data_IF_144787918036
#
_entry.id   IF_144787918036
#
_cell.length_a   1.000
_cell.length_b   1.000
_cell.length_c   1.000
_cell.angle_alpha   90.00
_cell.angle_beta   90.00
_cell.angle_gamma   90.00
#
_symmetry.space_group_name_H-M   'P 1'
#
loop_
_entity.id
_entity.type
_entity.pdbx_description
1 polymer ?
#
# COMPACT_ATOMS: atom_id res chain seq x y z
N UNK A 1 5.78 -63.49 -29.47
CA UNK A 1 6.39 -62.49 -29.83
C UNK A 1 5.77 -61.38 -29.44
N UNK A 2 5.37 -60.73 -27.89
CA UNK A 2 5.32 -59.98 -27.09
C UNK A 2 5.73 -59.90 -25.97
N UNK A 3 6.92 -58.89 -25.42
CA UNK A 3 7.34 -58.80 -24.50
C UNK A 3 6.94 -57.42 -23.49
N UNK A 4 5.90 -57.58 -22.69
CA UNK A 4 5.21 -56.76 -21.87
C UNK A 4 6.62 -55.99 -21.25
N UNK A 5 6.74 -54.58 -21.72
CA UNK A 5 7.77 -53.71 -21.07
C UNK A 5 7.06 -53.13 -19.77
N UNK A 6 7.45 -52.94 -18.45
CA UNK A 6 6.98 -52.15 -17.77
C UNK A 6 7.44 -51.28 -17.24
N UNK A 7 7.09 -49.80 -17.83
CA UNK A 7 7.40 -48.73 -17.43
C UNK A 7 7.33 -48.38 -16.14
N UNK A 8 8.17 -48.46 -14.94
CA UNK A 8 8.28 -47.79 -13.94
C UNK A 8 8.65 -46.10 -14.05
N UNK A 9 7.63 -45.22 -14.07
CA UNK A 9 7.91 -44.09 -14.17
C UNK A 9 8.31 -43.86 -12.42
N UNK A 10 9.52 -44.11 -12.31
CA UNK A 10 10.17 -43.51 -11.08
C UNK A 10 9.77 -41.95 -11.14
N UNK A 11 9.35 -41.27 -9.81
CA UNK A 11 9.08 -40.21 -9.59
C UNK A 11 9.89 -39.44 -8.94
N UNK A 12 11.15 -38.91 -9.94
CA UNK A 12 11.80 -38.09 -9.25
C UNK A 12 11.49 -36.95 -8.82
N UNK A 13 11.52 -36.90 -7.27
CA UNK A 13 10.74 -35.94 -6.44
C UNK A 13 12.05 -34.58 -6.55
N UNK A 14 11.87 -33.51 -7.38
CA UNK A 14 12.78 -32.44 -7.53
C UNK A 14 12.22 -32.28 -6.08
N UNK A 15 13.35 -31.99 -5.59
CA UNK A 15 13.36 -30.90 -4.10
C UNK A 15 14.06 -29.42 -4.85
N UNK A 16 13.03 -29.04 -4.95
CA UNK A 16 13.04 -27.72 -5.36
C UNK A 16 13.46 -26.52 -4.74
N UNK A 17 15.37 -26.43 -4.76
CA UNK A 17 16.02 -25.38 -4.02
C UNK A 17 15.50 -24.36 -4.22
N UNK A 18 15.14 -23.33 -2.89
CA UNK A 18 14.83 -22.26 -3.12
C UNK A 18 15.73 -21.07 -2.66
N UNK A 19 16.30 -20.40 -3.61
CA UNK A 19 17.04 -19.51 -3.44
C UNK A 19 16.45 -18.43 -2.32
N UNK A 20 17.57 -17.86 -1.32
CA UNK A 20 16.86 -16.59 -1.01
C UNK A 20 17.15 -15.29 -1.27
N UNK A 21 16.60 -14.25 -1.56
CA UNK A 21 16.78 -12.88 -2.00
C UNK A 21 16.67 -12.01 -1.01
N UNK A 22 17.48 -11.32 -0.77
CA UNK A 22 17.87 -10.30 0.30
C UNK A 22 17.02 -8.84 -0.48
N UNK A 23 16.08 -8.30 -0.13
CA UNK A 23 15.32 -7.34 -0.51
C UNK A 23 14.58 -6.49 0.39
N UNK A 24 14.95 -4.95 -0.70
CA UNK A 24 14.75 -3.74 0.54
C UNK A 24 12.82 -2.96 -0.37
N UNK A 25 12.09 -3.20 0.51
CA UNK A 25 10.60 -2.57 0.19
C UNK A 25 10.17 -1.21 0.85
N UNK A 26 9.93 -0.61 0.31
CA UNK A 26 9.88 0.83 0.77
C UNK A 26 10.41 1.73 1.41
N UNK A 27 11.07 2.48 -0.24
CA UNK A 27 12.16 3.57 -0.77
C UNK A 27 11.40 4.63 -1.44
N UNK A 28 11.63 5.40 -0.78
CA UNK A 28 11.34 6.86 -1.91
C UNK A 28 12.73 7.68 -2.14
N UNK A 29 12.45 8.15 -3.53
CA UNK A 29 13.73 8.55 -4.33
C UNK A 29 13.70 9.99 -4.25
N UNK A 30 14.32 11.24 -4.83
CA UNK A 30 14.27 11.91 -5.42
C UNK A 30 13.04 12.84 -6.50
N UNK A 31 12.57 11.37 -6.88
CA UNK A 31 10.86 11.87 -7.48
C UNK A 31 9.80 12.56 -6.67
N UNK A 32 9.87 11.77 -5.67
CA UNK A 32 8.96 12.07 -4.47
C UNK A 32 9.74 12.87 -3.14
N UNK A 33 9.65 12.46 -1.77
CA UNK A 33 10.19 13.07 -0.73
C UNK A 33 11.65 12.16 -0.19
N UNK A 34 12.25 11.29 -1.40
CA UNK A 34 13.45 10.37 -1.06
C UNK A 34 14.75 11.77 -1.57
N UNK A 35 15.88 11.71 -0.68
CA UNK A 35 17.43 11.94 -0.89
C UNK A 35 17.84 11.55 -2.07
N UNK A 36 17.84 10.31 -2.18
CA UNK A 36 18.98 9.71 -3.26
C UNK A 36 18.00 9.78 -4.69
N UNK A 37 18.58 9.99 -5.62
CA UNK A 37 17.87 9.38 -6.90
C UNK A 37 17.54 8.08 -7.20
N UNK A 38 16.84 7.40 -7.98
CA UNK A 38 16.28 5.82 -8.50
C UNK A 38 17.49 5.32 -8.81
N UNK A 39 18.63 5.90 -9.42
CA UNK A 39 20.06 4.96 -9.83
C UNK A 39 20.90 5.16 -8.67
N UNK A 40 20.98 6.21 -7.38
CA UNK A 40 21.82 5.68 -6.25
C UNK A 40 21.58 4.97 -5.86
N UNK A 41 19.89 4.74 -5.29
CA UNK A 41 19.14 4.05 -4.54
C UNK A 41 19.37 2.26 -5.32
N UNK A 42 19.81 2.35 -6.43
CA UNK A 42 19.68 0.27 -7.29
C UNK A 42 21.31 0.77 -6.80
N UNK A 43 22.10 1.59 -7.20
CA UNK A 43 23.95 1.24 -7.35
C UNK A 43 24.03 0.71 -5.64
N UNK A 44 23.88 1.46 -4.55
CA UNK A 44 23.63 1.33 -3.61
C UNK A 44 23.30 0.17 -2.76
N UNK A 45 21.96 -0.28 -3.42
CA UNK A 45 21.46 -1.44 -3.14
C UNK A 45 22.65 -2.86 -3.40
N UNK A 46 22.53 -2.68 -4.68
CA UNK A 46 23.55 -3.77 -5.15
C UNK A 46 24.91 -3.76 -4.59
N UNK A 47 25.64 -2.49 -4.36
CA UNK A 47 26.81 -2.75 -3.65
C UNK A 47 26.68 -3.54 -2.40
N UNK A 48 25.80 -3.11 -1.56
CA UNK A 48 25.26 -3.92 -0.24
C UNK A 48 24.47 -4.87 -0.39
N UNK A 49 24.65 -5.99 -1.32
CA UNK A 49 24.50 -7.46 -1.70
C UNK A 49 22.78 -7.55 -1.69
N UNK A 50 21.65 -6.50 -2.08
CA UNK A 50 20.41 -6.38 -2.31
C UNK A 50 20.51 -7.05 -3.91
N UNK A 51 19.24 -7.99 -4.12
CA UNK A 51 18.80 -8.24 -5.18
C UNK A 51 17.19 -8.08 -5.77
N UNK A 52 16.90 -7.68 -5.16
CA UNK A 52 15.12 -6.88 -5.45
C UNK A 52 15.04 -5.44 -4.16
N UNK A 53 14.77 -4.56 -5.57
CA UNK A 53 14.62 -3.33 -5.01
C UNK A 53 12.97 -2.85 -5.37
N UNK A 54 12.10 -2.84 -4.54
CA UNK A 54 10.95 -2.19 -4.57
C UNK A 54 10.79 -0.77 -3.92
N UNK A 55 10.87 0.54 -5.12
CA UNK A 55 11.09 1.84 -5.28
C UNK A 55 8.94 2.09 -4.85
N UNK A 56 9.24 2.80 -4.19
CA UNK A 56 7.53 3.14 -3.30
C UNK A 56 7.89 4.73 -3.24
N UNK A 57 8.05 5.51 -3.60
CA UNK A 57 8.10 6.94 -4.40
C UNK A 57 6.66 6.82 -3.99
N UNK A 58 6.11 8.50 -3.68
CA UNK A 58 4.30 8.87 -3.35
C UNK A 58 4.03 9.25 -4.73
N UNK A 59 2.82 8.61 -4.76
CA UNK A 59 2.10 8.55 -5.95
C UNK A 59 1.55 9.97 -6.59
N UNK A 60 0.89 10.83 -5.59
CA UNK A 60 0.49 12.42 -5.08
C UNK A 60 0.23 12.70 -3.93
N UNK A 61 0.96 14.05 -4.06
CA UNK A 61 1.36 14.91 -2.88
C UNK A 61 0.70 15.85 -2.91
N UNK A 62 -0.22 15.82 -2.78
CA UNK A 62 -1.34 17.05 -3.11
C UNK A 62 -2.88 17.23 -1.94
N UNK A 63 -2.54 18.29 -1.24
CA UNK A 63 -3.60 19.29 -0.42
C UNK A 63 -3.96 19.99 -0.31
N UNK A 64 -5.87 19.77 -0.59
CA UNK A 64 -6.41 21.22 -1.11
C UNK A 64 -8.04 21.09 -0.18
N UNK A 65 -7.99 22.55 0.39
CA UNK A 65 -8.83 23.39 1.01
C UNK A 65 -9.54 24.68 0.45
N UNK A 66 -10.91 23.89 0.09
CA UNK A 66 -11.63 25.05 0.03
C UNK A 66 -12.69 25.98 0.57
N UNK A 67 -13.14 26.93 0.25
CA UNK A 67 -13.80 27.79 1.26
C UNK A 67 -15.43 27.82 0.78
N UNK A 68 -16.35 26.82 1.66
CA UNK A 68 -18.17 26.62 0.89
C UNK A 68 -18.78 28.02 0.66
N UNK A 69 -19.41 28.34 -0.40
CA UNK A 69 -19.91 27.32 -1.12
C UNK A 69 -18.95 27.62 -2.45
N UNK A 70 -18.26 28.74 -3.17
CA UNK A 70 -17.15 28.14 -3.67
C UNK A 70 -15.71 27.26 -3.93
N UNK A 71 -16.04 26.11 -2.88
CA UNK A 71 -14.48 25.32 -2.64
C UNK A 71 -13.68 25.01 -3.87
N UNK A 72 -14.22 24.94 -5.13
CA UNK A 72 -13.64 25.09 -6.45
C UNK A 72 -12.61 25.99 -6.63
N UNK A 73 -13.33 27.13 -6.50
CA UNK A 73 -12.96 28.48 -7.09
C UNK A 73 -12.13 29.05 -5.99
N UNK A 74 -12.72 29.34 -4.71
CA UNK A 74 -11.78 29.45 -3.55
C UNK A 74 -11.19 28.77 -2.47
N UNK A 75 -9.78 28.48 -3.58
CA UNK A 75 -9.18 27.10 -2.58
C UNK A 75 -7.62 27.58 -2.46
N UNK A 76 -6.95 26.81 -1.20
CA UNK A 76 -5.66 26.57 -0.89
C UNK A 76 -5.36 25.20 -1.63
N UNK A 77 -4.19 25.28 -2.61
CA UNK A 77 -3.71 23.84 -2.99
C UNK A 77 -2.34 24.19 -2.69
N UNK A 78 -1.81 23.14 -1.87
CA UNK A 78 -0.36 22.68 -1.54
C UNK A 78 -0.37 21.34 -2.61
N UNK A 79 1.28 20.97 -3.17
CA UNK A 79 1.40 20.08 -3.85
C UNK A 79 2.77 20.41 -4.34
N UNK A 80 3.40 18.98 -3.50
CA UNK A 80 4.79 18.67 -3.63
C UNK A 80 5.34 17.19 -4.98
N UNK A 81 6.96 17.29 -4.53
CA UNK A 81 7.25 15.87 -5.84
C UNK A 81 6.15 14.98 -4.96
N UNK A 82 5.93 14.19 -6.13
CA UNK A 82 5.23 13.04 -6.48
C UNK A 82 5.33 12.51 -7.79
N UNK A 83 5.06 11.24 -8.19
CA UNK A 83 5.46 10.43 -9.49
C UNK A 83 4.32 11.12 -10.06
N UNK A 84 3.28 11.68 -10.06
CA UNK A 84 2.30 12.80 -10.87
C UNK A 84 2.59 13.67 -10.94
N UNK A 85 3.79 14.59 -10.41
CA UNK A 85 3.90 16.04 -10.70
C UNK A 85 5.22 15.68 -11.61
N UNK A 86 6.25 14.74 -11.41
CA UNK A 86 7.44 14.01 -12.23
C UNK A 86 6.89 13.85 -13.63
N UNK A 87 5.68 12.61 -13.90
CA UNK A 87 5.40 12.38 -14.80
C UNK A 87 5.77 10.69 -14.44
N UNK A 88 4.42 9.97 -14.93
CA UNK A 88 4.49 8.49 -14.71
C UNK A 88 4.74 8.49 -15.59
N UNK A 89 4.98 8.33 -16.58
CA UNK A 89 5.85 7.56 -17.82
C UNK A 89 6.94 7.81 -18.14
N UNK A 90 7.38 8.79 -17.54
CA UNK A 90 9.30 9.38 -17.17
C UNK A 90 9.43 8.19 -16.38
N UNK A 91 8.47 8.53 -14.85
CA UNK A 91 8.89 7.45 -13.94
C UNK A 91 9.05 5.91 -14.29
N UNK A 92 8.57 5.30 -15.01
CA UNK A 92 8.54 3.68 -15.46
C UNK A 92 8.96 3.88 -16.35
N UNK A 93 9.41 4.39 -17.46
CA UNK A 93 10.86 4.52 -18.36
C UNK A 93 12.11 4.62 -17.66
N UNK A 94 12.41 5.08 -16.41
CA UNK A 94 13.77 5.59 -15.76
C UNK A 94 13.74 3.91 -15.34
N UNK A 95 13.27 3.58 -14.69
CA UNK A 95 12.94 1.95 -13.68
C UNK A 95 13.55 0.91 -14.77
N UNK A 96 12.67 0.93 -16.04
CA UNK A 96 12.91 0.02 -17.08
C UNK A 96 13.85 0.45 -17.38
N UNK A 97 14.87 1.34 -17.91
CA UNK A 97 16.27 1.92 -18.03
C UNK A 97 17.60 0.90 -17.04
N UNK A 98 16.77 1.48 -15.66
CA UNK A 98 17.55 1.02 -14.59
C UNK A 98 17.65 -0.41 -14.22
N UNK A 99 16.38 -1.26 -14.94
CA UNK A 99 16.22 -2.57 -14.97
C UNK A 99 17.14 -3.34 -16.53
N UNK A 100 17.15 -2.30 -17.47
CA UNK A 100 18.11 -3.25 -18.01
C UNK A 100 19.54 -2.91 -17.69
N UNK A 101 20.25 -1.55 -17.40
CA UNK A 101 21.36 -1.47 -16.94
C UNK A 101 21.99 -2.49 -15.77
N UNK A 102 21.12 -2.79 -14.90
CA UNK A 102 21.42 -3.95 -13.79
C UNK A 102 20.61 -5.51 -14.29
N UNK A 103 21.06 -6.06 -14.47
CA UNK A 103 20.31 -6.98 -14.95
C UNK A 103 20.52 -8.16 -14.02
N UNK A 104 21.16 -8.14 -12.54
CA UNK A 104 21.66 -9.00 -11.80
C UNK A 104 20.98 -8.48 -10.83
N UNK A 105 20.18 -7.78 -10.44
CA UNK A 105 19.03 -6.79 -9.73
C UNK A 105 17.43 -6.98 -10.21
N UNK A 106 16.65 -7.58 -9.43
CA UNK A 106 15.08 -7.16 -9.76
C UNK A 106 14.61 -5.83 -9.36
N UNK A 107 14.27 -4.65 -10.17
CA UNK A 107 13.94 -3.46 -9.91
C UNK A 107 12.55 -3.47 -10.40
N UNK A 108 11.44 -2.98 -9.12
CA UNK A 108 10.04 -3.33 -9.20
C UNK A 108 9.16 -1.92 -8.99
N UNK A 109 8.80 -1.34 -9.68
CA UNK A 109 7.70 0.31 -9.35
C UNK A 109 6.95 -0.27 -8.50
N UNK A 110 6.28 1.11 -7.68
CA UNK A 110 5.04 0.41 -6.52
C UNK A 110 5.05 2.11 -6.35
N UNK A 111 4.27 2.62 -5.24
CA UNK A 111 4.19 3.80 -4.68
C UNK A 111 3.49 3.73 -3.09
N UNK A 112 4.16 4.42 -2.95
CA UNK A 112 3.02 5.14 -1.05
C UNK A 112 2.38 5.71 -0.97
N UNK A 113 1.21 5.24 -1.54
CA UNK A 113 -0.14 5.85 -1.31
C UNK A 113 -0.96 6.12 0.16
N UNK A 114 -1.24 7.84 -0.09
CA UNK A 114 -2.26 8.01 0.80
C UNK A 114 -3.00 8.24 0.58
N UNK A 115 -4.46 7.05 0.40
CA UNK A 115 -5.37 6.96 -0.49
C UNK A 115 -6.43 7.81 0.17
N UNK A 116 -6.61 8.56 0.80
CA UNK A 116 -7.63 9.10 1.75
C UNK A 116 -7.22 10.44 3.04
N UNK A 117 -7.48 11.68 2.92
CA UNK A 117 -7.42 12.43 3.89
C UNK A 117 -8.91 12.97 4.33
N UNK A 118 -9.22 13.93 5.44
CA UNK A 118 -10.04 14.56 5.23
C UNK A 118 -10.36 15.87 6.18
N UNK A 119 -10.82 16.81 6.12
CA UNK A 119 -10.99 18.11 6.98
C UNK A 119 -11.80 18.39 8.01
N UNK A 120 -11.49 18.78 8.65
CA UNK A 120 -12.71 19.50 10.18
C UNK A 120 -11.92 21.00 10.66
N UNK A 121 -12.73 21.78 11.07
CA UNK A 121 -12.82 22.67 11.44
C UNK A 121 -13.01 23.82 10.37
N UNK A 122 -12.89 25.06 10.57
CA UNK A 122 -12.53 26.16 10.06
C UNK A 122 -11.36 26.85 9.93
N UNK A 123 -10.74 27.67 9.30
CA UNK A 123 -9.66 28.82 8.91
C UNK A 123 -9.76 29.60 9.77
N UNK A 124 -11.47 29.90 9.53
CA UNK A 124 -11.61 31.27 10.23
C UNK A 124 -11.71 31.22 11.73
N UNK A 125 -12.04 29.83 12.10
CA UNK A 125 -12.04 29.66 13.74
C UNK A 125 -10.29 29.10 14.18
N UNK A 126 -9.61 29.13 13.79
CA UNK A 126 -8.52 28.99 13.54
C UNK A 126 -8.21 27.70 13.84
N UNK A 127 -8.89 26.71 14.07
CA UNK A 127 -9.00 25.03 14.45
C UNK A 127 -8.92 24.09 13.26
N UNK A 128 -9.04 24.50 11.85
CA UNK A 128 -8.87 23.65 10.99
C UNK A 128 -7.66 22.30 10.96
N UNK A 129 -7.71 20.87 10.26
CA UNK A 129 -7.58 20.24 10.82
C UNK A 129 -7.38 19.15 10.06
N UNK A 130 -5.87 18.61 9.40
CA UNK A 130 -6.36 17.24 8.55
C UNK A 130 -6.04 16.03 9.15
N UNK A 131 -6.78 15.57 8.94
CA UNK A 131 -6.66 13.41 9.48
C UNK A 131 -6.49 12.70 7.92
N UNK A 132 -6.31 11.66 9.46
CA UNK A 132 -5.63 10.03 8.38
C UNK A 132 -4.51 10.52 7.17
N UNK A 133 -4.22 11.64 6.70
CA UNK A 133 -3.30 11.63 5.69
C UNK A 133 -2.32 10.43 5.76
N UNK A 134 -1.31 10.27 6.95
CA UNK A 134 -0.47 9.68 7.29
C UNK A 134 -0.76 7.79 7.46
N UNK A 135 -1.93 7.66 7.08
CA UNK A 135 -2.32 6.02 6.41
C UNK A 135 -1.94 5.20 4.87
N UNK A 136 -0.56 4.97 5.24
CA UNK A 136 -0.55 4.68 3.98
C UNK A 136 -0.32 2.78 3.46
N UNK A 137 -0.74 3.14 2.24
CA UNK A 137 -0.82 1.55 1.76
C UNK A 137 0.42 1.40 0.53
N UNK A 138 1.23 0.70 0.61
CA UNK A 138 2.49 0.81 -0.48
C UNK A 138 2.00 -0.41 -1.58
N UNK A 139 2.42 0.01 -3.20
CA UNK A 139 1.92 -0.76 -3.84
C UNK A 139 3.01 -1.62 -4.34
N UNK A 140 2.77 -2.62 -4.89
CA UNK A 140 3.72 -3.29 -5.40
C UNK A 140 3.53 -3.81 -7.07
N UNK A 141 4.25 -3.95 -7.72
CA UNK A 141 3.83 -4.05 -9.12
C UNK A 141 3.07 -3.75 -10.20
N UNK A 142 2.76 -2.52 -10.38
CA UNK A 142 2.21 -1.68 -10.90
C UNK A 142 3.29 -0.97 -12.32
N UNK A 143 3.02 -1.75 -13.07
CA UNK A 143 3.89 -1.54 -14.68
C UNK A 143 3.48 -0.70 -15.85
N UNK A 144 2.10 -0.37 -15.78
CA UNK A 144 1.38 0.37 -16.44
C UNK A 144 1.17 2.00 -16.21
N UNK A 145 1.65 2.90 -16.97
CA UNK A 145 1.22 4.20 -17.04
C UNK A 145 -0.42 4.63 -16.70
N UNK A 146 -1.34 3.52 -17.14
CA UNK A 146 -2.82 3.76 -16.68
C UNK A 146 -3.62 2.82 -15.55
N UNK A 147 -2.25 2.23 -14.97
CA UNK A 147 -2.74 2.09 -13.48
C UNK A 147 -2.09 2.96 -12.48
N UNK A 148 -1.33 4.08 -12.70
CA UNK A 148 -1.37 4.97 -11.81
C UNK A 148 -2.12 6.25 -12.20
N UNK A 149 -2.85 6.71 -13.30
CA UNK A 149 -3.48 7.77 -14.02
C UNK A 149 -4.92 7.65 -12.85
N UNK A 150 -5.29 6.16 -12.39
CA UNK A 150 -6.61 6.07 -12.62
C UNK A 150 -6.39 5.45 -10.76
N UNK A 151 -5.38 5.54 -10.33
CA UNK A 151 -5.25 5.26 -8.66
C UNK A 151 -6.26 6.11 -8.19
N UNK A 152 -7.33 5.59 -7.37
CA UNK A 152 -8.29 6.41 -6.79
C UNK A 152 -7.73 6.94 -5.04
N UNK A 153 -7.38 7.81 -5.34
CA UNK A 153 -6.37 8.58 -3.95
C UNK A 153 -6.92 9.95 -4.13
N UNK A 154 -7.48 10.43 -2.98
CA UNK A 154 -8.01 11.70 -2.83
C UNK A 154 -6.91 12.78 -3.56
N UNK A 155 -8.06 13.81 -4.37
CA UNK A 155 -7.15 14.58 -5.48
C UNK A 155 -7.21 14.03 -6.54
N UNK A 156 -6.54 12.71 -6.74
CA UNK A 156 -6.73 11.87 -8.22
C UNK A 156 -8.72 12.04 -8.83
N UNK A 157 -8.79 12.53 -9.64
CA UNK A 157 -10.43 13.21 -10.24
C UNK A 157 -10.78 11.63 -10.65
N UNK A 158 -9.34 11.37 -12.11
CA UNK A 158 -9.70 10.09 -12.60
C UNK A 158 -10.23 9.36 -12.13
N UNK A 159 -9.07 8.38 -11.18
CA UNK A 159 -9.56 7.53 -10.00
C UNK A 159 -10.62 7.72 -9.10
N UNK A 160 -11.27 8.49 -8.58
CA UNK A 160 -11.78 8.88 -7.96
C UNK A 160 -13.53 8.98 -8.63
N UNK A 161 -13.52 8.93 -9.54
CA UNK A 161 -14.56 9.09 -10.55
C UNK A 161 -15.96 8.08 -10.67
N UNK A 162 -17.32 8.24 -10.19
CA UNK A 162 -18.21 7.76 -9.73
C UNK A 162 -19.68 7.80 -10.67
N UNK A 163 -19.31 9.00 -11.79
CA UNK A 163 -20.14 8.77 -13.20
C UNK A 163 -20.42 10.65 -12.87
N UNK A 164 -21.76 10.93 -13.89
CA UNK A 164 -21.72 12.22 -13.85
C UNK A 164 -22.66 12.87 -12.20
N UNK A 165 -22.31 14.19 -12.22
CA UNK A 165 -23.28 14.53 -11.16
C UNK A 165 -24.47 15.77 -11.66
N UNK A 166 -25.56 15.31 -12.39
CA UNK A 166 -26.60 16.13 -12.76
C UNK A 166 -26.92 16.69 -12.66
N UNK A 167 -27.26 16.90 -10.93
CA UNK A 167 -27.47 18.08 -10.07
C UNK A 167 -26.45 18.96 -10.29
N UNK A 168 -25.23 19.07 -10.53
CA UNK A 168 -24.27 20.07 -10.40
C UNK A 168 -24.41 20.70 -12.12
N UNK A 169 -25.09 20.52 -12.59
CA UNK A 169 -25.42 21.22 -14.03
C UNK A 169 -26.66 22.46 -13.79
N UNK A 170 -27.10 22.48 -12.30
CA UNK A 170 -28.11 23.31 -12.38
C UNK A 170 -27.61 24.91 -12.74
N UNK A 171 -26.50 25.10 -12.45
CA UNK A 171 -25.87 26.82 -13.15
C UNK A 171 -26.23 26.66 -14.65
N UNK A 172 -26.51 26.42 -15.59
CA UNK A 172 -26.91 25.59 -17.05
C UNK A 172 -28.43 26.51 -17.09
N UNK A 173 -29.09 26.39 -16.08
CA UNK A 173 -30.64 26.58 -16.26
C UNK A 173 -30.93 28.11 -15.44
N UNK A 174 -30.22 28.25 -14.32
CA UNK A 174 -29.89 30.17 -14.05
C UNK A 174 -29.02 30.90 -15.28
N UNK A 175 -28.24 30.26 -15.88
CA UNK A 175 -27.66 30.70 -17.09
C UNK A 175 -28.77 31.12 -18.40
N UNK A 176 -29.43 30.39 -18.15
CA UNK A 176 -30.94 30.22 -19.58
C UNK A 176 -31.68 31.38 -18.97
N UNK A 177 -32.10 31.46 -17.85
CA UNK A 177 -32.42 32.17 -17.14
C UNK A 177 -31.80 33.83 -17.51
N UNK A 178 -30.75 33.97 -17.36
CA UNK A 178 -29.94 35.03 -17.23
C UNK A 178 -29.62 35.71 -18.87
N UNK A 179 -30.02 35.13 -19.83
CA UNK A 179 -30.07 35.11 -21.69
C UNK A 179 -31.53 35.81 -21.73
N UNK A 180 -32.94 35.15 -20.64
CA UNK A 180 -33.99 35.13 -20.91
C UNK A 180 -34.38 36.74 -20.84
N UNK A 181 -34.03 36.51 -19.39
CA UNK A 181 -33.87 38.40 -18.94
C UNK A 181 -33.44 39.17 -19.81
N UNK A 182 -32.44 38.95 -20.60
CA UNK A 182 -31.83 39.67 -21.54
C UNK A 182 -32.84 40.19 -22.69
N UNK A 183 -33.54 39.48 -23.29
CA UNK A 183 -34.39 39.38 -24.31
C UNK A 183 -36.22 39.98 -24.01
N UNK A 184 -36.26 40.55 -22.89
CA UNK A 184 -37.51 40.82 -22.44
C UNK A 184 -37.60 41.94 -22.71
N UNK A 185 -38.68 42.09 -23.40
CA UNK A 185 -39.02 43.51 -24.17
C UNK A 185 -40.68 44.06 -23.02
N UNK A 186 -40.38 45.65 -23.03
CA UNK A 186 -41.30 46.64 -22.99
C UNK A 186 -42.25 47.00 -23.76
N UNK A 187 -43.35 46.39 -23.81
CA UNK A 187 -44.27 47.02 -24.63
C UNK A 187 -44.84 47.87 -25.05
N UNK A 188 -44.47 48.90 -25.48
CA UNK A 188 -44.55 50.51 -26.00
C UNK A 188 -45.06 50.66 -27.54
N UNK A 189 -46.06 51.41 -28.31
CA UNK A 189 -46.77 50.99 -29.43
C UNK A 189 -47.38 52.91 -29.86
N UNK A 190 -47.14 53.09 -30.76
CA UNK A 190 -46.55 53.26 -32.02
C UNK A 190 -46.81 54.57 -33.06
N UNK A 191 -45.73 54.42 -33.98
CA UNK A 191 -45.77 55.12 -35.14
C UNK A 191 -47.23 55.46 -35.71
N UNK A 192 -47.36 56.69 -36.25
CA UNK A 192 -47.54 56.99 -37.77
C UNK A 192 -46.18 58.27 -38.32
N UNK A 193 -45.83 59.01 -37.67
CA UNK A 193 -44.27 59.19 -38.11
C UNK A 193 -43.62 59.21 -36.38
N UNK A 194 -44.24 58.61 -35.54
CA UNK A 194 -42.86 58.66 -33.65
C UNK A 194 -43.35 57.58 -33.42
N UNK A 195 -41.91 56.59 -33.81
CA UNK A 195 -41.79 55.12 -33.68
C UNK A 195 -41.42 55.12 -31.98
N UNK A 196 -42.04 53.71 -31.20
CA UNK A 196 -41.12 53.23 -30.34
C UNK A 196 -42.19 51.67 -31.01
N UNK A 197 -41.17 50.58 -31.10
CA UNK A 197 -41.55 49.37 -31.25
C UNK A 197 -40.77 48.44 -29.79
N UNK A 198 -41.32 48.04 -28.85
CA UNK A 198 -40.89 46.93 -28.30
C UNK A 198 -39.26 46.90 -27.66
N UNK A 199 -38.73 47.92 -27.35
CA UNK A 199 -37.28 48.28 -26.95
C UNK A 199 -37.17 47.10 -26.03
N UNK A 200 -35.50 46.59 -25.39
CA UNK A 200 -35.50 45.34 -24.64
C UNK A 200 -35.47 46.40 -22.91
N UNK A 201 -35.81 45.83 -22.19
CA UNK A 201 -35.84 46.52 -20.78
C UNK A 201 -34.69 47.15 -20.02
N UNK A 202 -34.07 48.18 -20.44
CA UNK A 202 -32.50 48.03 -19.54
C UNK A 202 -32.47 47.51 -18.33
N UNK A 203 -33.52 47.77 -17.24
CA UNK A 203 -33.40 46.47 -15.69
C UNK A 203 -33.27 45.41 -16.13
N UNK A 204 -34.17 44.46 -16.48
CA UNK A 204 -33.92 43.31 -16.85
C UNK A 204 -32.42 42.93 -17.46
N UNK A 205 -32.16 43.51 -18.54
CA UNK A 205 -30.59 43.18 -19.40
C UNK A 205 -29.70 43.31 -17.86
N UNK A 206 -29.55 44.35 -17.31
CA UNK A 206 -28.52 44.67 -16.21
C UNK A 206 -28.79 43.39 -15.22
N UNK A 207 -29.72 43.19 -14.49
CA UNK A 207 -30.26 41.84 -13.89
C UNK A 207 -29.54 40.97 -14.48
N UNK A 208 -30.08 40.40 -16.27
CA UNK A 208 -29.93 39.15 -16.94
C UNK A 208 -27.89 39.42 -17.41
N UNK A 209 -27.52 40.74 -17.13
CA UNK A 209 -25.90 40.51 -17.15
C UNK A 209 -25.55 39.75 -15.79
N UNK A 210 -25.80 40.48 -14.40
CA UNK A 210 -25.55 39.81 -13.37
C UNK A 210 -25.87 38.05 -13.54
N UNK A 211 -27.08 37.67 -13.76
CA UNK A 211 -27.23 36.69 -13.36
C UNK A 211 -26.44 35.34 -14.21
N UNK A 212 -26.02 35.93 -15.70
CA UNK A 212 -25.19 35.62 -16.52
C UNK A 212 -23.79 34.91 -15.49
N UNK A 213 -23.56 36.23 -14.95
CA UNK A 213 -21.86 36.07 -14.26
C UNK A 213 -22.24 35.41 -13.20
N UNK A 214 -22.91 34.98 -12.65
CA UNK A 214 -23.44 34.84 -11.18
C UNK A 214 -23.70 33.19 -11.71
N UNK A 215 -24.05 32.41 -12.46
CA UNK A 215 -24.55 31.37 -13.19
C UNK A 215 -22.91 30.60 -13.20
N UNK A 216 -21.60 31.44 -14.45
CA UNK A 216 -20.40 31.21 -15.53
C UNK A 216 -19.86 31.40 -13.37
N UNK A 217 -19.96 31.58 -12.73
CA UNK A 217 -19.09 31.25 -11.43
C UNK A 217 -19.26 30.04 -10.25
N UNK A 218 -20.87 29.69 -10.82
CA UNK A 218 -21.40 28.81 -10.27
C UNK A 218 -21.03 27.18 -11.52
N UNK A 219 -20.64 27.57 -12.51
CA UNK A 219 -20.69 26.38 -13.24
C UNK A 219 -18.81 26.35 -13.16
N UNK A 220 -18.00 27.48 -12.90
CA UNK A 220 -16.27 27.03 -12.68
C UNK A 220 -16.51 26.21 -11.42
N UNK A 221 -17.28 26.70 -10.50
CA UNK A 221 -17.23 26.17 -9.09
C UNK A 221 -17.79 24.41 -9.18
N UNK A 222 -18.64 23.94 -10.06
CA UNK A 222 -19.04 23.00 -10.09
C UNK A 222 -18.33 22.47 -11.11
N UNK A 223 -17.15 22.24 -12.03
CA UNK A 223 -16.48 21.68 -12.81
C UNK A 223 -15.72 20.86 -11.77
N UNK A 224 -14.88 20.15 -12.29
CA UNK A 224 -15.79 18.34 -12.79
C UNK A 224 -16.82 18.09 -12.65
N UNK A 225 -18.33 18.45 -13.50
CA UNK A 225 -19.66 18.27 -13.12
C UNK A 225 -19.98 16.34 -13.21
N UNK A 226 -18.83 15.97 -12.20
CA UNK A 226 -18.21 15.05 -11.74
C UNK A 226 -19.14 14.38 -10.36
N UNK A 227 -19.25 13.07 -10.54
CA UNK A 227 -19.55 12.32 -9.16
C UNK A 227 -18.48 11.64 -8.47
N UNK A 228 -18.17 11.96 -7.44
CA UNK A 228 -16.95 11.02 -6.58
C UNK A 228 -17.17 10.28 -6.05
N UNK A 229 -16.45 9.35 -5.65
CA UNK A 229 -16.60 8.12 -4.22
C UNK A 229 -16.47 8.59 -3.15
N UNK A 230 -15.55 9.57 -3.01
CA UNK A 230 -15.71 10.52 -1.65
C UNK A 230 -14.46 11.35 -1.97
N UNK A 231 -14.60 12.57 -0.98
CA UNK A 231 -14.08 13.75 -1.16
C UNK A 231 -13.79 13.46 0.82
N UNK A 232 -12.54 15.35 0.55
CA UNK A 232 -12.03 15.93 1.97
C UNK A 232 -12.93 16.24 2.92
N UNK A 233 -14.13 16.32 2.48
CA UNK A 233 -15.16 17.39 3.41
C UNK A 233 -16.08 16.88 4.41
N UNK A 234 -16.44 16.19 4.24
CA UNK A 234 -17.75 14.93 4.67
C UNK A 234 -17.17 13.80 5.76
N UNK A 235 -15.56 14.22 6.79
CA UNK A 235 -15.20 13.48 7.93
C UNK A 235 -14.97 12.11 7.51
N UNK A 236 -14.51 11.22 8.61
CA UNK A 236 -14.36 9.85 8.32
C UNK A 236 -15.05 9.15 7.74
N UNK A 237 -14.38 7.97 6.95
CA UNK A 237 -15.23 7.57 5.81
C UNK A 237 -15.06 5.74 6.26
N UNK A 238 -14.04 5.70 7.72
CA UNK A 238 -13.62 4.59 8.12
C UNK A 238 -12.48 3.76 6.96
N UNK A 239 -12.67 2.49 6.96
CA UNK A 239 -12.10 1.45 6.02
C UNK A 239 -12.35 1.61 4.82
N UNK A 240 -13.28 2.49 4.04
CA UNK A 240 -14.23 2.56 2.77
C UNK A 240 -12.88 3.02 1.47
N UNK A 241 -12.56 3.95 1.87
CA UNK A 241 -11.64 4.44 0.80
C UNK A 241 -10.33 3.28 0.31
N UNK A 242 -9.60 2.93 1.94
CA UNK A 242 -8.64 2.14 1.64
C UNK A 242 -9.11 0.47 0.84
N UNK A 243 -10.01 0.20 1.47
CA UNK A 243 -10.90 -0.78 0.40
C UNK A 243 -10.80 -0.90 -0.99
N UNK A 244 -11.40 0.67 -1.55
CA UNK A 244 -11.45 0.84 -2.75
C UNK A 244 -10.23 0.88 -3.33
N UNK A 245 -8.88 1.19 -3.08
CA UNK A 245 -7.92 1.17 -3.15
C UNK A 245 -7.63 0.14 -3.16
N UNK A 246 -7.54 -1.05 -2.40
CA UNK A 246 -6.68 -1.87 -2.11
C UNK A 246 -7.43 -2.89 -3.72
N UNK A 247 -8.82 -3.23 -3.53
CA UNK A 247 -9.23 -3.29 -4.63
C UNK A 247 -9.57 -3.05 -5.94
N UNK A 248 -8.86 -2.03 -6.30
CA UNK A 248 -8.44 -1.13 -7.46
C UNK A 248 -7.31 -1.98 -7.96
N UNK A 249 -5.82 -1.73 -7.03
CA UNK A 249 -4.54 -2.76 -7.14
C UNK A 249 -5.08 -4.26 -7.51
N UNK A 250 -5.22 -5.19 -7.01
CA UNK A 250 -5.77 -6.04 -6.62
C UNK A 250 -6.28 -6.42 -7.85
N UNK A 251 -7.29 -5.82 -9.14
CA UNK A 251 -7.85 -5.59 -10.26
C UNK A 251 -7.17 -5.92 -11.36
N UNK A 252 -5.56 -4.79 -10.96
CA UNK A 252 -4.37 -5.00 -12.00
C UNK A 252 -3.01 -5.70 -12.00
N UNK A 253 -3.30 -7.02 -10.48
CA UNK A 253 -2.61 -7.53 -10.44
C UNK A 253 -1.42 -7.26 -9.68
N UNK A 254 -0.92 -6.06 -8.81
CA UNK A 254 -0.78 -5.21 -8.11
C UNK A 254 -0.85 -6.12 -7.07
N UNK A 255 0.05 -5.34 -6.07
CA UNK A 255 0.38 -6.58 -4.38
C UNK A 255 0.08 -4.84 -3.41
N UNK A 256 -0.58 -5.40 -3.06
CA UNK A 256 -0.56 -4.40 -1.30
C UNK A 256 -0.04 -4.25 -0.13
N UNK A 257 0.47 -3.47 0.58
CA UNK A 257 0.62 -3.88 1.51
C UNK A 257 0.57 -2.57 3.04
N UNK A 258 0.10 -2.43 3.60
CA UNK A 258 0.06 -1.72 4.84
C UNK A 258 1.25 -1.12 5.58
N UNK A 259 1.66 -0.06 5.51
CA UNK A 259 3.25 0.49 5.39
C UNK A 259 3.57 0.46 6.84
N UNK A 260 2.46 1.23 7.81
CA UNK A 260 2.85 1.32 9.45
C UNK A 260 1.68 1.09 10.32
N UNK A 261 1.36 0.50 10.66
CA UNK A 261 -0.04 0.24 10.93
C UNK A 261 -0.32 0.84 12.26
N UNK A 262 0.96 0.91 12.69
CA UNK A 262 0.85 1.33 14.45
C UNK A 262 0.96 2.65 14.87
N UNK A 263 1.25 3.60 13.31
CA UNK A 263 2.41 4.66 13.00
C UNK A 263 1.34 5.97 14.16
N UNK A 264 1.50 6.96 14.48
CA UNK A 264 0.91 8.12 14.91
C UNK A 264 1.36 9.11 14.20
N UNK A 265 0.70 10.40 13.80
CA UNK A 265 1.10 11.25 13.05
C UNK A 265 0.30 12.84 13.62
N UNK A 266 0.53 13.06 15.00
CA UNK A 266 -0.08 14.40 15.45
C UNK A 266 1.07 15.72 15.16
N UNK A 267 0.86 16.58 14.71
CA UNK A 267 0.99 17.71 14.59
C UNK A 267 0.40 19.10 15.39
N UNK A 268 0.26 19.36 16.07
CA UNK A 268 -0.72 20.63 16.66
C UNK A 268 0.53 21.90 16.72
N UNK A 269 -0.44 22.77 15.55
CA UNK A 269 0.51 23.82 15.04
C UNK A 269 -0.54 24.88 15.55
N UNK A 270 0.40 25.86 16.71
CA UNK A 270 0.10 26.96 16.89
C UNK A 270 -0.81 28.46 16.45
N UNK A 271 -1.37 29.46 16.68
CA UNK A 271 -1.67 30.61 15.38
C UNK A 271 -2.00 30.39 14.26
N UNK A 272 -3.46 29.76 14.10
CA UNK A 272 -4.09 29.54 12.70
C UNK A 272 -3.10 29.08 11.51
N UNK A 273 -1.92 28.26 11.90
CA UNK A 273 -1.45 27.48 10.80
C UNK A 273 -2.60 25.84 11.28
N UNK A 274 -2.47 25.00 10.09
CA UNK A 274 -3.24 23.73 9.88
C UNK A 274 -2.72 22.61 10.84
N UNK A 275 -3.15 22.22 11.73
CA UNK A 275 -3.14 20.66 12.53
C UNK A 275 -3.05 19.94 11.79
N UNK A 276 -1.95 18.62 11.98
CA UNK A 276 -2.39 17.15 11.21
C UNK A 276 -2.60 16.09 12.30
N UNK A 277 -3.38 15.10 12.19
CA UNK A 277 -3.74 13.91 13.28
C UNK A 277 -3.98 12.76 12.40
N UNK A 278 -3.16 11.78 12.53
CA UNK A 278 -3.66 10.52 12.19
C UNK A 278 -2.68 9.49 13.63
N UNK A 279 -4.40 8.94 13.75
CA UNK A 279 -3.83 7.59 15.02
C UNK A 279 -3.39 6.47 14.48
N UNK A 280 -2.73 5.65 15.09
CA UNK A 280 -2.66 4.19 14.92
C UNK A 280 -3.66 3.34 14.52
N UNK A 281 -4.08 2.53 13.45
CA UNK A 281 -4.71 2.27 12.82
C UNK A 281 -4.58 0.67 12.60
N UNK A 282 -4.27 -0.34 13.78
CA UNK A 282 -4.06 -1.78 13.12
C UNK A 282 -5.29 -2.17 12.80
N UNK A 283 -6.55 -1.87 13.38
CA UNK A 283 -7.93 -2.23 13.06
C UNK A 283 -8.23 -1.81 11.85
N UNK A 284 -7.67 -1.33 10.95
CA UNK A 284 -8.09 -1.42 9.53
C UNK A 284 -7.59 -2.47 9.20
N UNK A 285 -6.64 -3.63 9.44
CA UNK A 285 -6.36 -4.44 9.11
C UNK A 285 -7.38 -5.91 9.04
N UNK A 286 -8.07 -5.81 10.38
CA UNK A 286 -9.08 -6.56 10.28
C UNK A 286 -10.53 -5.61 9.53
N UNK A 287 -10.38 -4.83 9.30
CA UNK A 287 -11.55 -4.57 8.69
C UNK A 287 -11.27 -4.49 6.87
N UNK A 288 -10.15 -3.89 6.30
CA UNK A 288 -9.78 -4.60 4.96
C UNK A 288 -9.82 -5.96 4.50
N UNK A 289 -9.90 -6.02 2.94
CA UNK A 289 -10.35 -7.52 2.76
C UNK A 289 -9.10 -7.88 1.83
N UNK A 290 -8.69 -9.05 1.08
CA UNK A 290 -8.08 -9.29 -0.12
C UNK A 290 -6.60 -8.10 -0.35
N UNK A 291 -6.05 -7.71 0.72
CA UNK A 291 -4.70 -7.09 0.46
C UNK A 291 -3.89 -7.87 0.98
N UNK A 292 -2.35 -7.45 0.17
CA UNK A 292 -1.51 -8.65 0.41
C UNK A 292 -0.97 -8.99 1.69
N UNK A 293 -0.44 -8.08 2.35
CA UNK A 293 0.06 -7.76 3.60
C UNK A 293 0.35 -6.62 4.36
N UNK A 294 1.39 -6.64 5.36
CA UNK A 294 1.57 -5.14 5.91
C UNK A 294 3.35 -5.07 6.50
N UNK A 295 3.52 -4.29 6.38
CA UNK A 295 5.06 -4.09 7.19
C UNK A 295 5.20 -4.23 8.87
N UNK A 296 5.83 -5.27 8.78
CA UNK A 296 5.90 -5.68 10.52
C UNK A 296 6.97 -4.50 10.83
N UNK A 297 8.15 -4.23 10.69
CA UNK A 297 8.71 -3.18 10.43
C UNK A 297 9.04 -2.55 9.86
N UNK A 298 9.05 -0.97 9.85
CA UNK A 298 9.02 -0.44 11.42
C UNK A 298 6.89 -0.13 11.95
N UNK A 299 6.97 0.21 13.11
CA UNK A 299 5.40 0.43 13.42
C UNK A 299 4.45 -0.60 13.21
N UNK A 300 4.85 -2.01 13.50
CA UNK A 300 3.96 -2.81 12.78
C UNK A 300 3.59 -4.60 13.80
N UNK A 301 4.79 -3.80 14.83
CA UNK A 301 5.04 -5.10 15.68
C UNK A 301 4.23 -5.50 17.08
N UNK A 302 4.08 -4.39 17.86
CA UNK A 302 3.54 -4.01 19.47
C UNK A 302 2.10 -4.23 19.23
N UNK A 303 1.56 -4.42 18.54
CA UNK A 303 0.02 -4.96 18.61
C UNK A 303 -0.20 -5.83 17.74
N UNK A 304 0.02 -5.64 16.02
CA UNK A 304 -0.09 -6.32 14.97
C UNK A 304 0.70 -7.90 14.94
N UNK A 305 1.85 -7.77 14.95
CA UNK A 305 3.24 -8.97 14.56
C UNK A 305 3.38 -9.45 15.70
N UNK A 306 3.33 -8.49 17.57
CA UNK A 306 3.55 -9.86 18.22
C UNK A 306 2.57 -11.16 18.34
N UNK A 307 2.91 -12.55 19.16
CA UNK A 307 1.96 -13.36 19.52
C UNK A 307 1.09 -13.17 19.58
N UNK A 308 -0.11 -13.29 19.35
CA UNK A 308 -1.42 -13.34 19.48
C UNK A 308 -2.26 -12.11 18.74
N UNK A 309 -1.27 -11.46 18.34
CA UNK A 309 -1.69 -10.14 17.74
C UNK A 309 -2.53 -9.81 16.94
N UNK A 310 -3.27 -8.75 16.79
CA UNK A 310 -3.67 -8.58 15.43
C UNK A 310 -3.69 -9.22 14.14
N UNK A 311 -2.15 -9.98 13.18
CA UNK A 311 -1.94 -10.88 12.47
C UNK A 311 -2.33 -12.44 12.87
N UNK A 312 -2.18 -12.20 14.04
CA UNK A 312 -2.92 -14.05 14.52
C UNK A 312 -3.75 -14.07 14.26
N UNK A 313 -4.90 -13.05 14.57
CA UNK A 313 -6.42 -13.10 14.40
C UNK A 313 -6.74 -13.41 12.99
N UNK A 314 -6.32 -12.39 12.10
CA UNK A 314 -6.43 -12.74 10.74
C UNK A 314 -5.80 -13.54 10.32
N UNK A 315 -4.84 -14.83 10.80
CA UNK A 315 -4.25 -15.77 10.22
C UNK A 315 -5.50 -17.01 10.79
N UNK A 316 -5.55 -16.87 11.70
CA UNK A 316 -6.88 -17.74 12.19
C UNK A 316 -8.13 -17.58 11.30
N UNK A 317 -8.53 -16.38 11.60
CA UNK A 317 -9.72 -16.18 10.58
C UNK A 317 -10.04 -17.06 9.07
N UNK A 318 -8.49 -16.67 8.57
CA UNK A 318 -7.96 -17.58 7.25
C UNK A 318 -8.07 -19.00 7.65
N UNK A 319 -7.71 -19.44 8.28
CA UNK A 319 -7.83 -20.90 8.79
C UNK A 319 -8.78 -21.46 9.13
N UNK A 320 -9.70 -20.49 9.56
CA UNK A 320 -11.50 -20.70 9.78
C UNK A 320 -12.30 -20.41 8.15
N UNK A 321 -12.03 -20.23 7.66
CA UNK A 321 -12.52 -20.11 6.25
C UNK A 321 -13.23 -18.10 6.13
N UNK A 322 -13.31 -17.81 7.36
CA UNK A 322 -13.84 -16.24 7.89
C UNK A 322 -12.76 -15.64 6.58
N UNK A 323 -11.84 -15.88 5.86
CA UNK A 323 -11.10 -14.78 5.10
C UNK A 323 -10.96 -15.63 3.85
N UNK A 324 -10.85 -15.24 2.57
CA UNK A 324 -10.37 -15.84 1.50
C UNK A 324 -8.93 -16.38 0.99
N UNK A 325 -8.28 -15.23 2.14
CA UNK A 325 -6.60 -15.28 2.01
C UNK A 325 -6.09 -14.72 3.03
N UNK A 326 -4.89 -15.59 3.28
CA UNK A 326 -4.10 -15.05 4.31
C UNK A 326 -3.11 -13.46 4.11
N UNK A 327 -2.63 -12.57 4.74
CA UNK A 327 -1.77 -11.64 4.91
C UNK A 327 -0.54 -12.14 5.37
N UNK A 328 0.60 -11.57 4.28
CA UNK A 328 2.30 -11.31 5.07
C UNK A 328 2.60 -10.79 5.53
N UNK A 329 3.64 -10.83 6.40
CA UNK A 329 4.35 -9.91 7.03
C UNK A 329 5.96 -9.17 5.59
N UNK A 330 6.01 -8.12 5.58
CA UNK A 330 7.39 -7.54 5.24
C UNK A 330 8.08 -6.73 6.06
N UNK A 331 9.22 -6.57 5.72
CA UNK A 331 9.86 -4.60 6.06
C UNK A 331 9.71 -3.45 5.16
N UNK A 332 9.23 -3.09 5.18
CA UNK A 332 9.29 -1.24 5.17
C UNK A 332 10.25 -0.63 5.71
N UNK A 333 11.38 -0.42 4.71
CA UNK A 333 12.48 0.41 5.12
C UNK A 333 11.71 2.01 5.38
N UNK A 334 10.22 2.18 4.88
CA UNK A 334 10.12 3.82 5.26
C UNK A 334 11.28 4.94 5.12
N UNK A 335 12.29 4.57 4.02
CA UNK A 335 13.56 5.56 3.69
C UNK A 335 12.95 6.81 2.78
N UNK A 336 12.79 7.66 3.72
CA UNK A 336 12.28 8.94 2.96
C UNK A 336 13.39 10.06 3.25
N UNK A 337 14.03 10.47 4.24
CA UNK A 337 15.15 11.46 4.41
C UNK A 337 16.22 11.21 5.80
N UNK A 338 17.51 11.46 5.68
CA UNK A 338 17.93 11.24 6.52
C UNK A 338 18.44 10.30 6.82
N UNK A 339 20.28 10.13 6.80
CA UNK A 339 21.16 8.94 7.35
C UNK A 339 21.62 8.30 6.27
N UNK A 340 22.29 7.51 6.48
CA UNK A 340 23.07 6.30 5.94
C UNK A 340 22.22 4.98 5.19
N UNK A 341 21.22 5.50 3.69
CA UNK A 341 21.24 4.28 3.32
C UNK A 341 21.33 2.67 3.27
N UNK A 342 22.82 2.66 3.27
CA UNK A 342 23.27 1.41 3.33
C UNK A 342 23.44 1.03 4.57
N UNK A 343 23.81 1.85 5.66
CA UNK A 343 23.72 1.25 7.26
C UNK A 343 22.03 0.82 7.35
N UNK A 344 21.15 1.66 6.86
CA UNK A 344 19.95 1.49 7.01
C UNK A 344 19.14 0.09 6.30
N UNK A 345 19.70 -0.31 4.65
CA UNK A 345 19.77 -1.69 4.07
C UNK A 345 20.51 -3.05 5.24
N UNK A 346 21.60 -2.78 5.79
CA UNK A 346 22.01 -3.51 6.51
C UNK A 346 21.36 -3.81 7.95
N UNK A 347 20.59 -2.87 8.37
CA UNK A 347 19.24 -3.22 9.67
C UNK A 347 18.44 -3.83 9.36
N UNK A 348 17.56 -3.80 8.56
CA UNK A 348 16.25 -4.03 7.86
C UNK A 348 16.47 -4.96 6.36
N UNK A 349 15.42 -6.07 6.25
CA UNK A 349 15.47 -7.03 5.33
C UNK A 349 14.44 -7.34 4.97
N UNK A 350 13.99 -7.43 4.00
CA UNK A 350 12.52 -8.72 3.24
C UNK A 350 13.52 -9.82 2.82
N UNK A 351 13.80 -11.27 3.56
CA UNK A 351 14.10 -12.52 2.59
C UNK A 351 12.94 -13.00 1.43
N UNK A 352 13.59 -13.10 0.48
CA UNK A 352 12.40 -13.64 -0.38
C UNK A 352 12.62 -14.95 -1.05
N UNK A 353 11.74 -16.09 -0.55
CA UNK A 353 12.01 -17.36 -1.59
C UNK A 353 11.88 -17.28 -2.81
N UNK A 354 12.52 -17.78 -3.95
CA UNK A 354 12.18 -17.53 -4.89
C UNK A 354 13.15 -19.00 -5.91
N UNK A 355 12.15 -19.77 -6.56
CA UNK A 355 12.39 -20.77 -7.56
C UNK A 355 14.03 -20.18 -8.45
N UNK A 356 13.56 -19.61 -9.22
CA UNK A 356 15.07 -18.40 -10.16
C UNK A 356 14.81 -17.09 -9.63
N UNK A 357 16.11 -16.18 -9.86
CA UNK A 357 16.13 -14.36 -10.27
C UNK A 357 15.48 -14.01 -11.44
N UNK A 358 13.54 -13.80 -10.68
CA UNK A 358 13.08 -13.54 -12.41
C UNK A 358 12.25 -12.41 -11.13
N UNK A 359 11.49 -11.29 -12.14
CA UNK A 359 10.30 -10.43 -11.62
C UNK A 359 8.69 -11.00 -11.09
N UNK A 360 8.65 -12.19 -12.39
CA UNK A 360 7.51 -13.12 -12.14
C UNK A 360 7.62 -14.08 -10.78
N UNK A 361 8.76 -14.72 -10.91
CA UNK A 361 9.12 -15.25 -9.29
C UNK A 361 9.09 -14.40 -8.20
N UNK A 362 9.66 -13.23 -7.73
CA UNK A 362 9.64 -12.13 -6.96
C UNK A 362 8.36 -12.02 -6.50
N UNK A 363 7.37 -11.57 -7.39
CA UNK A 363 6.02 -11.49 -7.57
C UNK A 363 5.34 -12.21 -7.01
N UNK A 364 5.21 -13.45 -7.40
CA UNK A 364 4.67 -14.78 -6.81
C UNK A 364 4.90 -15.07 -5.88
N UNK A 365 6.11 -14.91 -5.57
CA UNK A 365 6.60 -15.44 -3.81
C UNK A 365 5.95 -14.38 -2.78
N UNK A 366 5.97 -12.79 -2.99
CA UNK A 366 5.30 -12.21 -2.46
C UNK A 366 3.53 -12.27 -2.15
N UNK A 367 3.10 -12.64 -3.59
CA UNK A 367 2.17 -12.96 -3.35
C UNK A 367 1.63 -13.88 -2.52
N UNK A 368 2.63 -15.52 -2.15
CA UNK A 368 1.98 -16.44 -1.77
C UNK A 368 2.88 -16.40 -0.35
N UNK A 369 3.39 -15.24 0.18
CA UNK A 369 4.05 -15.11 1.70
C UNK A 369 5.34 -15.76 1.40
N UNK A 370 6.28 -16.06 1.05
CA UNK A 370 7.41 -17.36 0.92
C UNK A 370 8.33 -16.30 1.66
N UNK A 371 8.35 -15.89 2.29
CA UNK A 371 8.92 -14.63 2.93
C UNK A 371 9.06 -14.27 4.00
N UNK A 372 10.74 -14.10 4.67
CA UNK A 372 10.85 -13.64 5.94
C UNK A 372 11.36 -12.22 6.61
N UNK A 373 11.31 -11.64 7.32
CA UNK A 373 12.11 -10.34 7.55
C UNK A 373 12.72 -10.48 8.74
N UNK A 374 13.91 -10.06 8.92
CA UNK A 374 15.14 -9.50 9.79
C UNK A 374 15.41 -8.29 10.08
N UNK A 375 15.03 -7.94 11.04
CA UNK A 375 15.52 -6.71 11.58
C UNK A 375 16.45 -6.45 12.58
N UNK A 376 17.67 -6.01 12.59
CA UNK A 376 18.70 -5.49 13.82
C UNK A 376 20.14 -4.72 12.89
N UNK A 377 21.11 -4.47 13.75
CA UNK A 377 22.72 -4.65 13.72
C UNK A 377 22.96 -5.65 13.53
N UNK A 378 22.86 -6.93 13.49
CA UNK A 378 23.80 -7.84 13.50
C UNK A 378 22.75 -8.89 12.54
N UNK A 379 21.65 -8.41 11.93
CA UNK A 379 20.36 -8.40 11.07
C UNK A 379 21.14 -9.15 9.37
N UNK A 380 22.03 -8.56 8.73
CA UNK A 380 22.49 -8.85 7.64
C UNK A 380 23.32 -10.04 7.58
N UNK A 381 24.07 -10.49 8.98
CA UNK A 381 24.67 -11.47 8.93
C UNK A 381 24.24 -12.82 9.59
N UNK A 382 23.21 -12.97 9.98
CA UNK A 382 22.17 -14.26 10.34
C UNK A 382 21.55 -14.40 9.07
N UNK A 383 21.55 -16.15 9.35
CA UNK A 383 21.07 -16.70 8.01
C UNK A 383 19.95 -17.75 8.42
N UNK A 384 18.99 -17.54 8.38
CA UNK A 384 17.60 -19.03 8.77
C UNK A 384 18.08 -19.94 7.04
N UNK A 385 18.50 -20.99 7.70
CA UNK A 385 18.74 -22.06 6.86
C UNK A 385 17.85 -22.76 6.49
N UNK A 386 16.80 -23.21 7.34
CA UNK A 386 15.51 -23.77 7.27
C UNK A 386 14.46 -23.29 8.15
N UNK A 387 13.01 -23.38 7.85
CA UNK A 387 12.34 -23.22 8.34
C UNK A 387 11.18 -24.05 7.67
N UNK A 388 11.09 -25.59 7.70
CA UNK A 388 9.76 -26.44 7.31
C UNK A 388 8.81 -27.46 8.36
N UNK A 389 8.06 -27.42 7.47
CA UNK A 389 6.98 -28.28 8.51
C UNK A 389 6.82 -29.77 7.43
N UNK A 390 6.82 -30.86 7.91
CA UNK A 390 6.68 -31.79 7.19
C UNK A 390 5.82 -33.48 8.23
N UNK A 391 4.85 -33.94 7.00
CA UNK A 391 4.33 -34.84 7.30
C UNK A 391 4.59 -36.40 7.86
N UNK A 392 6.15 -36.40 8.20
CA UNK A 392 6.87 -37.68 8.91
C UNK A 392 7.15 -38.34 8.01
N UNK A 393 6.18 -38.38 6.33
CA UNK A 393 6.20 -39.29 5.33
C UNK A 393 7.26 -38.50 4.30
N UNK A 394 7.69 -37.67 4.48
CA UNK A 394 8.58 -37.02 2.89
C UNK A 394 7.60 -35.63 2.57
N UNK A 395 6.24 -35.59 2.44
CA UNK A 395 6.38 -33.89 2.54
C UNK A 395 6.28 -32.47 2.97
N UNK A 396 7.53 -31.96 2.40
CA UNK A 396 7.78 -30.94 3.10
C UNK A 396 7.34 -29.59 2.61
N UNK A 397 6.85 -28.46 3.40
CA UNK A 397 6.30 -27.27 2.87
C UNK A 397 7.63 -26.28 3.72
N UNK A 398 7.82 -25.02 3.06
CA UNK A 398 8.37 -23.86 3.34
C UNK A 398 7.60 -22.73 3.88
N UNK A 399 8.13 -21.34 4.48
CA UNK A 399 7.39 -20.53 4.50
C UNK A 399 6.16 -19.95 3.55
N UNK A 400 5.20 -19.89 3.84
CA UNK A 400 4.35 -19.29 2.67
C UNK A 400 3.56 -20.78 2.07
N UNK A 401 4.00 -21.98 2.17
CA UNK A 401 3.46 -22.90 1.80
C UNK A 401 1.90 -23.73 2.22
N UNK A 402 0.92 -24.34 2.12
CA UNK A 402 0.18 -24.86 2.69
C UNK A 402 0.69 -26.35 2.30
N UNK A 403 0.63 -27.24 3.88
CA UNK A 403 1.26 -29.37 3.31
C UNK A 403 0.06 -29.25 4.18
N UNK A 404 -0.25 -30.63 3.38
CA UNK A 404 -1.25 -31.69 3.92
C UNK A 404 -0.65 -32.40 4.90
N UNK A 405 -0.64 -32.92 5.98
CA UNK A 405 -0.31 -34.06 7.24
C UNK A 405 -0.77 -34.29 7.84
N UNK A 406 -0.69 -35.90 7.36
CA UNK A 406 -1.38 -37.00 8.13
C UNK A 406 -1.00 -37.86 9.30
N UNK A 407 -0.02 -37.19 10.21
CA UNK A 407 0.26 -37.47 11.17
C UNK A 407 0.92 -36.28 12.34
N UNK A 408 1.85 -36.52 13.16
CA UNK A 408 2.30 -35.19 14.03
C UNK A 408 3.35 -35.07 12.60
N UNK A 409 3.35 -33.17 12.38
CA UNK A 409 3.97 -32.47 11.80
C UNK A 409 5.48 -32.22 12.31
N UNK A 410 5.94 -32.86 11.45
CA UNK A 410 7.63 -32.82 12.21
C UNK A 410 8.26 -30.84 11.74
N UNK A 411 8.21 -29.97 13.03
CA UNK A 411 8.75 -28.79 12.51
C UNK A 411 9.87 -29.08 12.68
N UNK A 412 10.99 -28.46 11.11
CA UNK A 412 11.87 -28.43 11.63
C UNK A 412 12.96 -26.47 11.33
N UNK A 413 14.28 -26.51 12.34
CA UNK A 413 14.12 -25.31 12.33
C UNK A 413 15.83 -25.38 12.22
N UNK A 414 16.82 -24.54 11.76
CA UNK A 414 18.03 -24.43 11.14
C UNK A 414 18.58 -22.84 10.63
N UNK A 415 19.57 -22.36 11.61
CA UNK A 415 19.91 -21.13 11.37
C UNK A 415 21.49 -20.97 12.06
N UNK A 416 21.72 -20.12 11.64
CA UNK A 416 23.57 -19.55 12.05
C UNK A 416 23.72 -17.90 11.88
N UNK A 417 24.97 -17.60 12.39
CA UNK A 417 25.47 -15.94 11.92
C UNK A 417 26.48 -16.74 10.80
N UNK A 418 27.02 -15.59 9.74
CA UNK A 418 27.85 -15.97 8.95
C UNK A 418 29.63 -15.96 10.20
N UNK A 419 29.73 -14.90 10.95
CA UNK A 419 30.94 -14.91 10.81
C UNK A 419 31.36 -14.59 12.51
N UNK A 420 30.04 -15.68 13.70
CA UNK A 420 30.11 -15.36 14.82
C UNK A 420 29.38 -16.53 15.70
N UNK A 421 29.36 -16.54 16.58
CA UNK A 421 28.46 -17.74 17.11
C UNK A 421 27.91 -16.51 18.65
N UNK A 422 26.49 -16.83 18.72
CA UNK A 422 25.48 -15.69 19.15
C UNK A 422 24.67 -16.63 19.76
N UNK A 423 24.12 -16.16 21.10
CA UNK A 423 22.98 -17.04 21.70
C UNK A 423 21.49 -16.47 21.00
N UNK A 424 20.80 -17.07 20.56
CA UNK A 424 19.15 -16.48 20.33
C UNK A 424 17.97 -16.78 21.19
N UNK A 425 17.26 -16.42 21.28
CA UNK A 425 15.73 -16.81 21.56
C UNK A 425 14.80 -17.16 20.47
N UNK A 426 14.23 -18.52 20.58
CA UNK A 426 13.48 -18.79 19.08
C UNK A 426 12.50 -19.50 19.83
N UNK A 427 11.38 -18.69 19.36
CA UNK A 427 9.81 -18.88 19.51
C UNK A 427 9.22 -19.66 18.34
N UNK A 428 8.47 -20.65 18.78
CA UNK A 428 7.55 -21.25 17.79
C UNK A 428 6.08 -21.03 18.01
N UNK A 429 5.33 -20.52 17.22
CA UNK A 429 3.97 -19.77 17.47
C UNK A 429 2.97 -21.06 16.80
N UNK A 430 2.10 -21.13 16.96
CA UNK A 430 0.96 -21.76 16.49
C UNK A 430 -0.59 -21.09 16.97
N UNK A 431 -1.31 -20.67 16.16
CA UNK A 431 -2.43 -20.00 15.88
C UNK A 431 -2.04 -18.50 16.99
N UNK A 432 -1.20 -18.09 17.12
CA UNK A 432 -1.04 -17.17 18.15
C UNK A 432 -0.32 -17.65 19.44
N UNK A 433 -0.63 -18.67 19.95
CA UNK A 433 0.01 -19.19 20.99
C UNK A 433 1.43 -19.30 20.94
N UNK A 434 2.62 -19.13 21.64
CA UNK A 434 3.76 -19.59 21.53
C UNK A 434 3.94 -21.05 22.57
N UNK A 435 3.96 -21.77 21.23
CA UNK A 435 3.77 -23.68 22.22
C UNK A 435 5.80 -24.23 22.28
N UNK A 436 6.44 -23.17 21.77
CA UNK A 436 7.90 -23.91 22.30
C UNK A 436 8.46 -22.27 23.06
N UNK A 437 9.32 -21.93 23.40
CA UNK A 437 9.98 -21.12 23.91
C UNK A 437 11.59 -21.76 23.89
N UNK A 438 12.08 -21.74 23.09
CA UNK A 438 13.71 -21.81 23.24
C UNK A 438 14.79 -20.63 23.97
N UNK A 439 15.33 -20.38 25.20
CA UNK A 439 16.09 -19.61 25.67
C UNK A 439 17.59 -20.01 25.37
N UNK A 440 18.15 -19.07 25.32
CA UNK A 440 19.67 -18.97 24.98
C UNK A 440 20.43 -19.80 24.23
N UNK A 441 19.96 -20.60 23.03
CA UNK A 441 19.99 -21.26 21.69
C UNK A 441 21.48 -20.64 21.14
N UNK A 442 22.19 -21.65 21.40
CA UNK A 442 23.43 -21.46 20.40
C UNK A 442 23.48 -21.40 18.90
N UNK A 443 24.48 -20.53 18.40
CA UNK A 443 24.63 -20.66 16.89
C UNK A 443 25.86 -21.01 16.35
N UNK A 444 25.60 -22.47 15.34
CA UNK A 444 24.55 -22.80 14.64
C UNK A 444 23.61 -23.64 15.21
N UNK A 445 22.39 -23.34 15.41
CA UNK A 445 21.61 -24.72 15.69
C UNK A 445 21.16 -25.16 14.56
N UNK A 446 20.33 -26.68 14.67
CA UNK A 446 19.19 -27.38 13.96
C UNK A 446 18.43 -28.21 15.18
N UNK A 447 17.02 -27.86 14.92
CA UNK A 447 16.36 -27.89 16.03
C UNK A 447 15.06 -29.01 15.31
N UNK A 448 14.91 -29.88 15.84
CA UNK A 448 13.37 -30.83 15.13
C UNK A 448 12.59 -30.85 16.29
N UNK A 449 11.69 -30.80 16.42
CA UNK A 449 10.13 -31.47 16.94
C UNK A 449 8.58 -31.55 16.40
N UNK A 450 8.17 -33.05 16.76
CA UNK A 450 6.95 -33.09 16.66
C UNK A 450 5.98 -32.26 16.87
N UNK A 451 5.36 -31.25 16.04
CA UNK A 451 4.04 -30.95 16.29
C UNK A 451 2.68 -31.96 16.96
N UNK A 452 1.57 -31.61 17.22
CA UNK A 452 0.12 -31.89 17.36
C UNK A 452 -0.19 -32.48 15.76
N UNK A 453 -1.41 -33.70 15.71
CA UNK A 453 -1.54 -33.75 14.74
C UNK A 453 -2.94 -32.92 14.49
N UNK A 454 -2.91 -32.02 12.96
CA UNK A 454 -3.80 -30.53 12.80
C UNK A 454 -5.64 -31.67 13.12
N UNK A 455 -6.29 -30.84 13.84
CA UNK A 455 -7.66 -31.24 13.43
C UNK A 455 -8.76 -30.72 12.84
N UNK A 456 -8.10 -29.73 12.56
CA UNK A 456 -8.19 -28.50 11.37
C UNK A 456 -6.76 -27.40 10.65
N UNK A 457 -7.12 -27.03 9.41
CA UNK A 457 -6.11 -26.09 8.97
C UNK A 457 -5.76 -25.18 10.12
N UNK A 458 -4.48 -25.23 10.41
CA UNK A 458 -3.62 -24.10 11.16
C UNK A 458 -2.62 -24.17 10.73
N UNK A 459 -1.61 -22.95 11.12
CA UNK A 459 -0.39 -22.53 11.31
C UNK A 459 1.24 -22.36 11.63
N UNK A 460 2.00 -23.19 11.84
CA UNK A 460 3.08 -22.13 12.42
C UNK A 460 3.93 -21.07 12.11
N UNK A 461 4.31 -20.09 12.77
CA UNK A 461 5.37 -19.12 12.19
C UNK A 461 6.77 -18.79 13.57
N UNK A 462 7.47 -18.60 13.33
CA UNK A 462 8.97 -18.72 14.29
C UNK A 462 9.16 -16.76 14.41
N UNK A 463 9.67 -16.71 15.66
CA UNK A 463 10.43 -15.43 15.98
C UNK A 463 11.33 -16.29 16.50
N UNK A 464 12.33 -15.32 16.07
CA UNK A 464 13.98 -15.29 16.75
C UNK A 464 14.29 -13.77 16.88
N UNK A 465 15.11 -13.66 18.17
CA UNK A 465 15.14 -13.06 18.91
C UNK A 465 16.91 -13.12 19.31
N UNK A 466 17.36 -11.97 19.30
CA UNK A 466 18.88 -11.78 20.25
C UNK A 466 19.29 -10.15 20.97
N UNK A 467 20.00 -9.59 20.95
CA UNK A 467 20.23 -8.29 21.33
C UNK A 467 20.82 -6.98 19.59
N UNK A 468 21.24 -7.99 18.82
CA UNK A 468 21.10 -7.92 17.79
C UNK A 468 20.34 -8.36 16.15
N UNK A 469 19.16 -8.84 16.38
CA UNK A 469 18.41 -9.53 15.67
C UNK A 469 16.66 -9.52 16.19
N UNK A 470 16.48 -9.33 15.23
CA UNK A 470 14.62 -9.81 15.43
C UNK A 470 14.31 -9.89 13.67
N UNK A 471 13.89 -11.35 14.09
CA UNK A 471 13.46 -12.20 12.63
C UNK A 471 12.12 -12.40 13.13
N UNK A 472 10.95 -12.68 11.79
CA UNK A 472 9.44 -12.89 12.05
C UNK A 472 9.90 -13.51 10.46
N UNK A 473 9.09 -14.96 10.61
CA UNK A 473 8.88 -15.94 9.25
C UNK A 473 7.24 -15.76 8.88
N UNK A 474 6.69 -15.45 7.86
CA UNK A 474 5.39 -15.55 7.34
C UNK A 474 4.95 -17.93 8.10
N UNK A 475 3.68 -17.55 8.24
CA UNK A 475 3.55 -18.99 8.27
C UNK A 475 3.78 -20.70 7.37
N UNK A 476 3.84 -21.06 8.27
CA UNK A 476 4.00 -22.34 6.98
C UNK A 476 2.15 -23.06 7.57
N UNK A 477 1.13 -23.09 6.70
CA UNK A 477 -0.18 -23.74 6.77
C UNK A 477 0.30 -25.18 6.76
N UNK A 478 -0.71 -26.19 8.46
CA UNK A 478 -1.16 -27.19 7.81
C UNK A 478 -2.83 -27.50 7.58
N UNK A 479 -2.89 -28.47 7.58
CA UNK A 479 -4.00 -29.92 7.31
C UNK A 479 -4.17 -31.08 7.39
#
# INVERSE_FOLDING_TARGET
MWILGIILFCRVGFCQDWIKLPAIIHIASTVSDGEHSLSEIVKIAKDNGIKVVVINDRDLMRWEYGIWPLRNLIKKRVEINSIFKYGIKRYLNEIRMLQNKFSDLIIIPGTESAPFYYWEGSPFRRNLKMYNWHKHILTVGLEKDEDYRNLPVIGNFKGLRDGLAIIKLWPFLTLLVGFVCMKKRIYSYKDYQGKELAPYSKKWRITGVFIIILSFLFVLNNWPFLKFKFDSYHGDLGSFPYQNFINYVAKKGGLTFWAHPEAEYILNLKFGKVSFETRAHPHLLLETKNYTGFSIFYEGYKIVGKPGGVWDKILTGYCKGEREKPIWAIAGLAFDNKGDLAAAIRKLQTIILVPYLTKEAVLNSLRKGRVYVKKGKDSFDFSLIDFSVSDGLGKKGIIGDTVKVETRPLIHLQGQFLNNQQRVEIKVIKEGKVIKDYKEVETPFNLSFYGEAPVSKTYYRVEIKSKGIHLVTNPIFVY
#
